data_IF_340940105416
#
_entry.id   IF_340940105416
#
_cell.length_a   1.000
_cell.length_b   1.000
_cell.length_c   1.000
_cell.angle_alpha   90.00
_cell.angle_beta   90.00
_cell.angle_gamma   90.00
#
_symmetry.space_group_name_H-M   'P 1'
#
loop_
_entity.id
_entity.type
_entity.pdbx_description
1 polymer ?
#
# COMPACT_ATOMS: atom_id res chain seq x y z
N UNK A 1 -3.88 21.51 15.80
CA UNK A 1 -4.37 20.42 17.01
C UNK A 1 -3.35 20.40 17.86
N UNK A 2 -2.12 20.53 17.59
CA UNK A 2 -1.04 20.15 18.79
C UNK A 2 -0.65 18.45 18.22
N UNK A 3 1.13 18.67 18.58
CA UNK A 3 1.69 17.41 18.37
C UNK A 3 0.94 16.11 19.57
N UNK A 4 0.39 16.94 20.68
CA UNK A 4 0.08 15.80 22.12
C UNK A 4 -0.99 15.51 21.85
N UNK A 5 -1.97 15.93 20.72
CA UNK A 5 -3.09 15.58 20.25
C UNK A 5 -3.17 14.30 18.50
N UNK A 6 -2.11 14.49 18.53
CA UNK A 6 -1.51 13.16 16.96
C UNK A 6 -1.50 12.11 17.52
N UNK A 7 -2.11 10.87 17.54
CA UNK A 7 -1.69 9.45 18.10
C UNK A 7 -0.90 9.06 16.65
N UNK A 8 -1.34 9.22 15.61
CA UNK A 8 -0.71 8.26 13.99
C UNK A 8 -1.36 9.30 13.09
N UNK A 9 0.09 9.44 11.82
CA UNK A 9 -0.67 9.68 10.52
C UNK A 9 -0.75 8.70 9.76
N UNK A 10 -2.05 8.36 9.15
CA UNK A 10 -1.87 6.80 8.18
C UNK A 10 -2.02 7.36 6.70
N UNK A 11 -1.23 7.13 5.99
CA UNK A 11 -0.76 7.49 4.39
C UNK A 11 -0.94 5.82 3.55
N UNK A 12 -1.39 6.13 2.31
CA UNK A 12 -1.00 5.01 1.30
C UNK A 12 0.00 5.48 0.23
N UNK A 13 0.74 4.84 0.68
CA UNK A 13 2.58 4.97 -0.22
C UNK A 13 2.15 4.98 -1.57
N UNK A 14 1.60 4.46 -2.56
CA UNK A 14 0.74 4.36 -3.82
C UNK A 14 -1.27 4.82 -3.58
N UNK A 15 -1.10 6.21 -3.25
CA UNK A 15 -2.69 6.40 -4.17
C UNK A 15 -3.49 5.43 -4.31
N UNK A 16 -4.48 4.87 -3.81
CA UNK A 16 -5.77 4.05 -4.50
C UNK A 16 -6.57 5.06 -5.64
N UNK A 17 -7.72 4.12 -5.82
CA UNK A 17 -8.74 5.00 -6.90
C UNK A 17 -9.12 6.16 -6.37
N UNK A 18 -9.39 6.69 -5.47
CA UNK A 18 -9.62 7.90 -4.85
C UNK A 18 -8.54 9.24 -5.46
N UNK A 19 -7.37 8.78 -5.41
CA UNK A 19 -6.65 10.08 -6.00
C UNK A 19 -6.12 9.17 -7.24
N UNK A 20 -6.20 8.45 -7.95
CA UNK A 20 -5.58 8.11 -9.52
C UNK A 20 -4.53 7.45 -9.30
N UNK A 21 -3.56 6.69 -8.75
CA UNK A 21 -2.37 6.34 -8.44
C UNK A 21 -1.43 7.30 -7.96
N UNK A 22 -1.52 8.04 -7.47
CA UNK A 22 -0.53 9.00 -7.41
C UNK A 22 0.80 8.44 -6.56
N UNK A 23 1.77 8.58 -7.11
CA UNK A 23 3.15 8.10 -6.13
C UNK A 23 3.62 9.20 -5.76
N UNK A 24 4.11 9.49 -3.95
CA UNK A 24 4.26 10.88 -3.83
C UNK A 24 5.68 10.80 -3.84
N UNK A 25 6.73 12.17 -3.93
CA UNK A 25 7.70 11.84 -4.17
C UNK A 25 8.46 11.29 -2.91
N UNK A 26 10.02 10.51 -2.80
CA UNK A 26 10.38 10.14 -1.86
C UNK A 26 10.79 10.82 -1.12
N UNK A 27 11.22 12.24 -1.22
CA UNK A 27 11.38 12.87 0.04
C UNK A 27 10.21 13.36 1.12
N UNK A 28 8.88 13.24 0.08
CA UNK A 28 7.85 13.35 1.08
C UNK A 28 7.73 12.43 2.15
N UNK A 29 7.95 11.05 2.15
CA UNK A 29 8.03 10.40 2.97
C UNK A 29 8.82 10.45 4.53
N UNK A 30 10.16 10.83 3.60
CA UNK A 30 11.41 11.17 4.00
C UNK A 30 10.80 12.01 4.84
N UNK A 31 10.15 13.25 4.67
CA UNK A 31 10.33 13.99 5.59
C UNK A 31 8.78 13.98 6.55
N UNK A 32 7.60 13.30 6.36
CA UNK A 32 6.62 12.78 7.44
C UNK A 32 7.19 11.44 8.47
N UNK A 33 8.29 10.93 7.95
CA UNK A 33 8.54 9.68 9.02
C UNK A 33 9.71 10.60 10.21
N UNK A 34 10.57 11.78 9.17
CA UNK A 34 11.05 12.74 10.71
C UNK A 34 10.37 13.11 11.48
N UNK A 35 9.53 13.89 11.12
CA UNK A 35 8.11 14.65 12.06
C UNK A 35 7.28 13.41 12.84
N UNK A 36 7.08 12.31 12.25
CA UNK A 36 6.18 11.61 13.09
C UNK A 36 7.65 10.95 14.46
N UNK A 37 8.32 10.50 13.83
CA UNK A 37 10.12 10.45 14.86
C UNK A 37 10.15 11.55 15.59
N UNK A 38 10.13 12.59 15.41
CA UNK A 38 10.34 14.53 16.63
C UNK A 38 9.17 14.39 17.31
N UNK A 39 7.84 13.99 16.97
CA UNK A 39 6.89 14.21 18.04
C UNK A 39 6.34 12.85 18.67
N UNK A 40 6.78 11.37 18.03
CA UNK A 40 6.49 10.59 19.39
C UNK A 40 4.93 10.12 18.48
N UNK A 41 4.74 10.03 17.47
CA UNK A 41 3.98 10.01 16.39
C UNK A 41 3.97 8.64 15.42
N UNK A 42 2.82 7.64 15.24
CA UNK A 42 3.05 6.42 15.05
C UNK A 42 3.08 6.80 13.19
N UNK A 43 3.39 6.81 12.33
CA UNK A 43 3.41 6.51 10.93
C UNK A 43 2.64 5.11 10.19
N UNK A 44 1.84 5.12 10.01
CA UNK A 44 1.02 3.72 9.39
C UNK A 44 0.75 4.31 7.66
N UNK A 45 1.37 2.94 7.28
CA UNK A 45 1.12 2.37 5.87
C UNK A 45 0.16 1.81 5.52
N UNK A 46 -1.10 2.40 4.88
CA UNK A 46 -1.87 1.56 4.44
C UNK A 46 -1.80 1.10 2.96
N UNK A 47 -1.43 -0.38 2.76
CA UNK A 47 -0.70 -1.05 1.94
C UNK A 47 -2.12 -2.10 1.58
N UNK A 48 -3.40 -1.85 1.74
CA UNK A 48 -4.21 -2.45 0.83
C UNK A 48 -4.56 -2.75 -0.21
N UNK A 49 -3.92 -1.46 -0.86
CA UNK A 49 -4.49 -1.45 -2.13
C UNK A 49 -2.74 -1.69 -2.99
N UNK A 50 -2.12 -0.89 -2.55
CA UNK A 50 -0.64 -0.90 -3.06
C UNK A 50 0.14 -1.91 -2.78
N UNK A 51 0.11 -2.86 -1.65
CA UNK A 51 1.14 -4.14 -1.02
C UNK A 51 0.73 -5.31 -1.97
N UNK A 52 1.27 -6.21 -1.03
CA UNK A 52 1.11 -7.58 -1.48
C UNK A 52 1.56 -7.93 -3.21
N UNK A 53 3.10 -6.96 -3.29
CA UNK A 53 3.28 -7.39 -4.71
C UNK A 53 2.96 -6.34 -5.95
N UNK A 54 1.92 -5.69 -5.27
CA UNK A 54 0.73 -5.00 -6.70
C UNK A 54 1.88 -4.29 -7.17
N UNK A 55 2.72 -3.19 -6.17
CA UNK A 55 3.89 -2.26 -6.28
C UNK A 55 5.13 -2.50 -6.87
N UNK A 56 5.04 -3.59 -7.07
CA UNK A 56 6.57 -4.88 -7.86
C UNK A 56 7.63 -4.57 -6.94
N UNK A 57 7.05 -4.75 -5.18
CA UNK A 57 7.75 -5.42 -3.99
C UNK A 57 6.61 -5.74 -3.23
N UNK A 58 7.04 -6.71 -2.31
CA UNK A 58 5.84 -7.17 -1.60
C UNK A 58 5.50 -6.43 -0.54
N UNK A 59 5.99 -5.04 0.21
CA UNK A 59 4.93 -3.93 0.84
C UNK A 59 5.88 -2.81 -0.32
N UNK A 60 4.64 -1.65 -0.76
CA UNK A 60 4.97 -0.94 -0.85
C UNK A 60 6.28 0.00 0.18
N UNK A 61 6.18 -0.19 1.57
CA UNK A 61 7.66 0.50 2.33
C UNK A 61 9.08 0.14 2.05
N UNK A 62 9.03 -0.66 0.68
CA UNK A 62 10.20 -1.41 0.31
C UNK A 62 11.17 -0.70 -0.19
N UNK A 63 10.16 0.27 -0.93
CA UNK A 63 10.34 1.66 -1.86
C UNK A 63 11.23 2.74 -1.51
N UNK A 64 10.73 3.16 -0.07
CA UNK A 64 11.28 4.02 0.68
C UNK A 64 11.95 3.46 2.31
N UNK A 65 12.73 2.96 1.69
CA UNK A 65 13.90 2.52 3.02
C UNK A 65 14.40 3.57 4.05
N UNK A 66 14.42 4.63 3.67
CA UNK A 66 14.64 5.76 5.04
C UNK A 66 13.67 6.26 5.65
N UNK A 67 12.38 5.92 5.44
CA UNK A 67 10.92 6.10 5.49
C UNK A 67 10.08 5.06 5.93
N UNK A 68 10.48 3.84 6.66
CA UNK A 68 9.70 2.40 7.04
C UNK A 68 8.43 3.30 8.20
N UNK A 69 7.45 2.65 7.76
CA UNK A 69 5.96 3.27 8.52
C UNK A 69 6.74 2.07 10.07
N UNK A 70 5.48 2.57 11.28
CA UNK A 70 5.38 1.81 12.11
C UNK A 70 4.72 0.76 12.40
N UNK A 71 3.99 0.89 11.47
CA UNK A 71 2.30 0.07 11.59
C UNK A 71 2.37 -0.06 9.99
N UNK A 72 1.93 -1.65 9.50
CA UNK A 72 1.99 -1.77 7.99
C UNK A 72 0.36 -2.34 7.86
N UNK A 73 -1.11 -1.69 7.01
CA UNK A 73 -2.20 -2.96 7.11
C UNK A 73 -2.09 -2.95 5.60
N UNK A 74 -2.90 -4.49 5.69
CA UNK A 74 -2.93 -5.06 4.52
C UNK A 74 -4.16 -5.64 4.53
N UNK A 75 -4.75 -5.84 3.25
CA UNK A 75 -5.62 -6.49 2.90
C UNK A 75 -5.52 -7.20 1.05
N UNK A 76 -6.56 -7.42 0.57
CA UNK A 76 -7.23 -7.38 -0.70
C UNK A 76 -6.41 -8.34 -1.27
N UNK A 77 -4.46 -8.19 -2.10
CA UNK A 77 -3.65 -9.11 -2.32
C UNK A 77 -3.34 -10.51 -1.33
N UNK A 78 -3.43 -9.82 -0.59
CA UNK A 78 -2.86 -11.14 0.38
C UNK A 78 -4.10 -12.28 0.35
N UNK A 79 -4.93 -12.26 0.26
CA UNK A 79 -6.00 -13.57 0.35
C UNK A 79 -6.76 -13.76 -1.34
N UNK A 80 -5.99 -12.81 -2.08
CA UNK A 80 -5.75 -12.37 -3.65
C UNK A 80 -7.22 -12.80 -4.24
N UNK A 81 -8.46 -12.09 -3.18
CA UNK A 81 -9.82 -12.74 -3.63
C UNK A 81 -10.52 -13.96 -3.37
N UNK A 82 -9.62 -14.67 -2.88
CA UNK A 82 -10.07 -16.46 -2.43
C UNK A 82 -10.84 -16.40 -1.52
N UNK A 83 -10.29 -15.36 0.21
CA UNK A 83 -10.54 -15.31 1.09
C UNK A 83 -10.95 -13.73 1.81
N UNK A 84 -11.61 -13.39 2.38
CA UNK A 84 -11.91 -12.08 2.94
C UNK A 84 -10.47 -12.28 4.34
N UNK A 85 -9.46 -11.72 4.17
CA UNK A 85 -8.32 -11.84 4.62
C UNK A 85 -7.41 -10.26 4.67
N UNK A 86 -7.30 -9.80 5.90
CA UNK A 86 -6.89 -8.80 6.54
C UNK A 86 -5.65 -8.70 7.30
N UNK A 87 -4.64 -7.98 7.61
CA UNK A 87 -3.92 -8.09 8.54
C UNK A 87 -3.36 -6.73 8.90
N UNK A 88 -2.66 -7.05 10.02
CA UNK A 88 -1.70 -5.58 10.28
C UNK A 88 -0.50 -5.78 11.29
N UNK A 89 0.49 -5.31 10.34
CA UNK A 89 1.64 -5.83 11.02
C UNK A 89 2.32 -4.44 11.96
N UNK A 90 2.98 -5.04 13.04
CA UNK A 90 3.99 -3.95 13.90
C UNK A 90 4.66 -4.50 14.99
N UNK A 91 5.51 -3.73 15.36
CA UNK A 91 6.70 -4.51 16.06
C UNK A 91 6.20 -4.88 17.49
N UNK A 92 7.02 -6.06 17.79
CA UNK A 92 6.50 -6.93 19.00
C UNK A 92 6.36 -5.74 19.95
N UNK A 93 7.77 -5.48 20.70
CA UNK A 93 7.90 -4.08 21.51
C UNK A 93 6.89 -2.89 21.57
N UNK A 94 5.69 -2.50 20.92
CA UNK A 94 4.61 -2.19 20.72
C UNK A 94 3.57 -2.89 21.49
N UNK A 95 3.30 -4.52 21.01
CA UNK A 95 2.52 -5.37 21.87
C UNK A 95 2.73 -5.35 23.13
N UNK A 96 3.91 -5.69 23.52
CA UNK A 96 4.40 -5.97 25.31
C UNK A 96 4.36 -4.69 25.69
N UNK A 97 4.80 -3.71 25.45
CA UNK A 97 4.32 -2.42 26.01
C UNK A 97 2.95 -2.22 26.19
N UNK A 98 2.01 -2.15 25.09
CA UNK A 98 0.64 -2.20 25.23
C UNK A 98 -0.36 -3.37 26.37
N UNK A 99 0.42 -4.67 26.09
CA UNK A 99 0.12 -5.60 26.99
C UNK A 99 0.68 -5.66 28.79
N UNK A 100 1.80 -5.19 28.82
CA UNK A 100 2.15 -4.45 30.11
C UNK A 100 1.24 -3.35 30.72
N UNK A 101 0.54 -2.68 30.40
CA UNK A 101 0.13 -1.18 30.39
C UNK A 101 -1.32 -1.49 30.98
N UNK A 102 -2.00 -2.21 29.58
CA UNK A 102 -3.58 -2.08 29.60
C UNK A 102 -3.98 -3.59 29.00
N UNK A 103 -3.24 -4.50 28.89
CA UNK A 103 -3.72 -6.33 27.92
C UNK A 103 -3.68 -5.37 26.73
N UNK A 104 -3.66 -6.64 25.62
CA UNK A 104 -3.52 -6.52 24.20
C UNK A 104 -5.36 -6.98 24.23
N UNK A 105 -6.38 -6.01 24.55
CA UNK A 105 -7.72 -6.39 24.29
C UNK A 105 -8.55 -5.91 23.24
N UNK A 106 -7.89 -6.32 22.20
CA UNK A 106 -8.30 -6.13 20.50
C UNK A 106 -8.60 -7.59 20.34
N UNK A 107 -10.08 -7.89 19.78
CA UNK A 107 -10.22 -9.20 19.69
C UNK A 107 -11.38 -8.79 18.56
N UNK A 108 -11.85 -9.96 17.53
CA UNK A 108 -12.51 -10.19 16.85
C UNK A 108 -13.05 -11.59 16.61
N UNK A 109 -14.31 -11.80 16.47
CA UNK A 109 -14.53 -13.27 16.32
C UNK A 109 -14.07 -14.02 15.49
N UNK A 110 -13.68 -13.38 14.43
CA UNK A 110 -12.98 -14.09 13.14
C UNK A 110 -11.40 -13.72 12.99
N UNK A 111 -10.74 -13.59 14.12
CA UNK A 111 -9.62 -13.24 13.83
C UNK A 111 -9.15 -14.86 13.79
N UNK A 112 -7.85 -14.93 12.79
CA UNK A 112 -7.08 -16.31 13.17
C UNK A 112 -7.97 -17.13 12.20
N UNK A 113 -8.96 -17.58 11.60
CA UNK A 113 -9.54 -18.48 11.10
C UNK A 113 -8.64 -19.05 10.05
N UNK A 114 -8.78 -20.60 10.39
CA UNK A 114 -7.64 -21.46 10.13
C UNK A 114 -8.03 -21.40 8.73
N UNK A 115 -8.99 -21.19 8.04
CA UNK A 115 -9.88 -21.64 6.55
C UNK A 115 -8.93 -20.20 6.20
N UNK A 116 -9.12 -19.13 6.19
CA UNK A 116 -8.89 -17.68 5.80
C UNK A 116 -6.74 -17.54 5.86
N UNK A 117 -6.38 -17.89 7.13
CA UNK A 117 -4.92 -18.00 7.24
C UNK A 117 -4.51 -19.29 6.51
N UNK A 118 -4.85 -20.46 6.35
CA UNK A 118 -4.56 -21.40 5.42
C UNK A 118 -4.52 -20.91 3.47
N UNK A 119 -5.75 -20.76 3.37
CA UNK A 119 -5.80 -20.20 1.88
C UNK A 119 -4.78 -18.57 2.00
N UNK A 120 -4.54 -17.78 2.81
CA UNK A 120 -3.39 -16.69 2.62
C UNK A 120 -1.98 -17.71 2.51
N UNK A 121 -1.90 -18.69 3.20
CA UNK A 121 -0.30 -18.93 3.31
C UNK A 121 -0.40 -19.55 1.83
N UNK A 122 -1.37 -20.36 1.10
CA UNK A 122 -1.63 -20.69 -0.03
C UNK A 122 -0.88 -19.84 -1.22
N UNK A 123 -1.31 -18.45 -1.11
CA UNK A 123 -1.68 -17.45 -1.74
C UNK A 123 0.16 -17.27 -2.10
N UNK A 124 0.32 -16.77 -0.50
CA UNK A 124 1.93 -16.34 -0.32
C UNK A 124 2.92 -17.43 -0.87
N UNK A 125 2.62 -18.87 -0.99
CA UNK A 125 3.23 -20.09 -1.90
C UNK A 125 3.65 -19.77 -3.24
N UNK A 126 2.36 -19.16 -4.03
CA UNK A 126 2.08 -19.34 -5.18
C UNK A 126 2.67 -18.06 -5.87
N UNK A 127 2.92 -16.86 -4.72
CA UNK A 127 3.46 -15.85 -5.14
C UNK A 127 5.36 -15.80 -5.32
N UNK A 128 5.83 -16.50 -4.30
CA UNK A 128 7.17 -17.19 -4.29
C UNK A 128 7.44 -17.95 -5.61
N UNK A 129 6.35 -18.74 -6.02
CA UNK A 129 6.45 -20.35 -6.55
C UNK A 129 6.79 -19.67 -7.98
N UNK A 130 5.76 -18.53 -8.54
CA UNK A 130 5.56 -18.08 -10.05
C UNK A 130 6.50 -16.71 -9.67
N UNK A 131 6.92 -16.44 -9.06
CA UNK A 131 7.57 -15.22 -8.93
C UNK A 131 7.11 -14.12 -9.13
N UNK A 132 5.53 -13.88 -9.07
CA UNK A 132 5.12 -12.66 -8.95
C UNK A 132 5.35 -11.40 -9.07
N UNK A 133 5.67 -11.27 -8.12
CA UNK A 133 6.32 -9.65 -7.51
C UNK A 133 7.45 -9.19 -8.28
N UNK A 134 8.25 -10.31 -8.98
CA UNK A 134 9.39 -9.35 -10.11
C UNK A 134 8.47 -9.02 -11.15
N UNK A 135 7.82 -10.18 -11.54
CA UNK A 135 6.86 -10.16 -12.72
C UNK A 135 5.89 -8.94 -13.03
N UNK A 136 5.44 -8.80 -11.72
CA UNK A 136 4.72 -7.47 -11.17
C UNK A 136 5.60 -6.01 -11.52
N UNK A 137 6.78 -6.08 -10.94
CA UNK A 137 8.01 -5.11 -11.51
C UNK A 137 7.91 -4.81 -13.07
N UNK A 138 8.72 -5.99 -13.43
CA UNK A 138 8.70 -5.88 -14.66
C UNK A 138 7.87 -5.84 -15.83
N UNK A 139 6.37 -6.34 -15.24
CA UNK A 139 5.21 -5.63 -16.65
C UNK A 139 4.59 -4.76 -16.15
N UNK A 140 5.07 -4.04 -15.07
CA UNK A 140 4.29 -2.70 -14.90
C UNK A 140 5.22 -1.45 -15.25
N UNK A 141 6.51 -1.89 -15.53
CA UNK A 141 7.13 -0.84 -16.13
C UNK A 141 6.82 -1.01 -18.07
N UNK A 142 6.97 -2.34 -18.15
CA UNK A 142 5.90 -2.18 -19.47
C UNK A 142 4.92 -1.92 -19.79
N UNK A 143 3.99 -1.93 -19.19
CA UNK A 143 3.04 -1.34 -19.50
C UNK A 143 2.62 -0.16 -18.90
N UNK A 144 3.63 0.43 -18.42
CA UNK A 144 3.84 1.91 -17.88
C UNK A 144 4.13 2.90 -19.54
N UNK A 145 4.91 2.52 -20.15
CA UNK A 145 6.33 2.68 -20.82
C UNK A 145 4.82 2.48 -22.37
N UNK A 146 3.99 1.45 -22.88
CA UNK A 146 3.73 1.23 -23.73
C UNK A 146 1.86 2.56 -22.95
N UNK A 147 2.00 2.71 -22.43
CA UNK A 147 0.61 3.97 -21.77
C UNK A 147 0.91 5.01 -21.60
N UNK A 148 2.35 5.37 -21.59
CA UNK A 148 2.80 6.48 -22.36
C UNK A 148 2.98 6.88 -23.63
N UNK A 149 3.29 5.75 -24.58
CA UNK A 149 3.45 5.98 -25.80
C UNK A 149 2.18 6.54 -26.89
N UNK A 150 0.96 5.95 -25.56
CA UNK A 150 -0.46 6.83 -26.28
C UNK A 150 -0.63 8.03 -25.90
N UNK A 151 -0.14 8.76 -24.80
CA UNK A 151 0.37 10.22 -24.92
C UNK A 151 0.38 10.81 -26.63
N UNK A 152 1.21 10.89 -27.00
CA UNK A 152 1.62 10.88 -28.87
C UNK A 152 0.43 10.71 -29.53
N UNK A 153 -0.42 10.00 -29.16
CA UNK A 153 -1.12 9.29 -30.21
C UNK A 153 -2.76 10.20 -29.83
N UNK A 154 -3.41 9.87 -28.69
CA UNK A 154 -4.05 10.63 -27.65
C UNK A 154 -3.78 12.04 -26.71
N UNK A 155 -4.07 12.64 -27.56
CA UNK A 155 -4.21 14.31 -26.56
C UNK A 155 -5.06 14.43 -25.32
N UNK A 156 -6.28 13.64 -25.38
CA UNK A 156 -6.65 13.41 -24.36
C UNK A 156 -6.09 12.98 -22.96
N UNK A 157 -4.97 12.22 -22.70
CA UNK A 157 -4.09 11.79 -21.71
C UNK A 157 -3.14 12.67 -21.38
N UNK A 158 -3.72 13.07 -20.01
CA UNK A 158 -2.81 14.30 -19.16
C UNK A 158 -1.42 13.67 -18.58
N UNK A 159 -1.50 12.64 -18.21
CA UNK A 159 -0.94 11.80 -17.43
C UNK A 159 -1.29 10.30 -17.09
N UNK A 160 0.10 9.92 -17.29
CA UNK A 160 0.38 8.11 -16.88
C UNK A 160 1.33 8.24 -15.06
N UNK A 161 0.73 7.41 -14.68
CA UNK A 161 1.22 7.67 -13.34
C UNK A 161 0.85 6.01 -12.68
N UNK A 162 1.68 5.79 -11.37
CA UNK A 162 1.90 4.61 -10.33
C UNK A 162 2.91 3.58 -10.53
N UNK A 163 2.80 2.85 -9.79
CA UNK A 163 4.11 1.56 -9.10
C UNK A 163 3.74 -0.12 -9.51
N UNK A 164 4.52 -0.36 -10.13
CA UNK A 164 4.11 -1.70 -11.10
C UNK A 164 3.20 -1.96 -11.49
N UNK A 165 2.01 -2.56 -11.00
CA UNK A 165 0.85 -2.96 -11.83
C UNK A 165 -0.42 -2.03 -11.20
N UNK A 166 -0.16 -1.55 -10.28
CA UNK A 166 -0.95 -0.53 -9.90
C UNK A 166 -0.81 0.88 -10.55
N UNK A 167 -1.04 1.19 -12.04
CA UNK A 167 -1.58 2.43 -12.51
C UNK A 167 -2.50 2.87 -12.57
N UNK A 168 -2.39 4.66 -13.67
CA UNK A 168 -3.76 5.11 -13.82
C UNK A 168 -3.13 6.14 -14.59
N UNK A 169 -4.57 5.85 -15.79
CA UNK A 169 -3.92 7.02 -17.17
C UNK A 169 -4.92 8.40 -16.35
N UNK A 170 -4.63 9.49 -16.04
CA UNK A 170 -5.19 11.00 -15.87
C UNK A 170 -5.83 11.34 -17.94
N UNK A 171 -7.09 11.68 -18.04
CA UNK A 171 -7.57 12.26 -18.50
C UNK A 171 -7.63 13.76 -18.36
N UNK A 172 -7.05 14.69 -19.33
CA UNK A 172 -6.87 15.96 -19.23
C UNK A 172 -8.93 16.49 -18.96
N UNK A 173 -8.36 18.03 -18.04
CA UNK A 173 -9.99 18.42 -17.81
C UNK A 173 -11.16 18.75 -18.43
N UNK A 174 -10.91 19.20 -19.84
CA UNK A 174 -11.35 19.42 -21.08
C UNK A 174 -12.08 17.86 -21.57
N UNK A 175 -12.04 16.98 -20.97
CA UNK A 175 -12.71 15.49 -21.49
C UNK A 175 -13.41 15.57 -20.60
N UNK A 176 -14.85 15.72 -21.13
CA UNK A 176 -16.62 16.06 -20.74
C UNK A 176 -16.53 14.44 -20.43
N UNK A 177 -15.92 13.82 -20.52
CA UNK A 177 -16.41 12.07 -19.76
C UNK A 177 -17.03 12.10 -18.72
N UNK A 178 -18.49 12.14 -18.59
CA UNK A 178 -18.78 11.51 -17.05
C UNK A 178 -18.29 10.24 -16.85
N UNK A 179 -17.84 9.43 -15.42
CA UNK A 179 -18.22 8.64 -15.65
C UNK A 179 -19.38 7.54 -15.05
N UNK A 180 -19.44 6.74 -16.07
CA UNK A 180 -20.67 5.81 -16.21
C UNK A 180 -20.95 5.26 -15.09
#
# INVERSE_FOLDING_TARGET
>A
LGSDNVLAFTVEPVGGLATGCVVPPKKYFESIRDICTRHGIFLIFDEVLCGTGRGGKFLSAHHYPDALPDIVVMAKGLGSGYAPLGATLFPSNLVDNLSALTGFNFSHTYNANPITCATGLAVLDEYERLNLIDNAAAMGDYLKERMWALTDEFPIIGDVRGQGLLLGIELKPECNIKAA
#
